data_IF_817615440948
#
_entry.id   IF_817615440948
#
_cell.length_a   1.000
_cell.length_b   1.000
_cell.length_c   1.000
_cell.angle_alpha   90.00
_cell.angle_beta   90.00
_cell.angle_gamma   90.00
#
_symmetry.space_group_name_H-M   'P 1'
#
loop_
_entity.id
_entity.type
_entity.pdbx_description
1 polymer ?
#
# COMPACT_ATOMS: atom_id res chain seq x y z
N UNK A 1 -9.41 -16.26 5.15
CA UNK A 1 -9.99 -15.16 3.90
C UNK A 1 -10.55 -13.98 4.90
N UNK A 2 -10.49 -12.58 4.58
CA UNK A 2 -10.98 -11.33 5.58
C UNK A 2 -12.39 -11.24 5.38
N UNK A 3 -13.33 -11.03 6.57
CA UNK A 3 -14.67 -11.24 6.41
C UNK A 3 -15.31 -9.88 5.91
N UNK A 4 -14.44 -9.23 5.63
CA UNK A 4 -14.96 -8.13 4.88
C UNK A 4 -13.91 -7.59 3.44
N UNK A 5 -14.52 -7.06 2.55
CA UNK A 5 -13.55 -6.41 1.33
C UNK A 5 -13.94 -5.07 1.22
N UNK A 6 -12.42 -4.16 1.29
CA UNK A 6 -12.81 -2.70 1.57
C UNK A 6 -12.62 -2.44 0.14
N UNK A 7 -13.76 -1.16 -0.15
CA UNK A 7 -14.02 -1.03 -0.98
C UNK A 7 -12.65 0.50 -1.45
N UNK A 8 -11.42 -0.34 -1.67
CA UNK A 8 -10.54 0.66 -2.11
C UNK A 8 -10.52 0.93 -3.83
N UNK A 9 -10.73 2.70 -4.24
CA UNK A 9 -10.66 2.69 -5.94
C UNK A 9 -9.14 2.46 -6.03
N UNK A 10 -10.02 1.79 -7.47
CA UNK A 10 -8.64 1.63 -8.34
C UNK A 10 -8.05 2.69 -9.49
N UNK A 11 -7.06 2.82 -9.45
CA UNK A 11 -6.13 3.92 -9.86
C UNK A 11 -5.29 3.13 -10.87
N UNK A 12 -5.32 3.62 -11.81
CA UNK A 12 -4.22 2.33 -13.07
C UNK A 12 -3.03 3.51 -13.14
N UNK A 13 -1.97 2.64 -13.53
CA UNK A 13 -0.74 2.63 -13.58
C UNK A 13 -0.42 3.82 -14.75
N UNK A 14 0.51 4.76 -14.89
CA UNK A 14 0.71 6.10 -15.84
C UNK A 14 1.88 5.46 -16.28
N UNK A 15 2.69 4.48 -15.94
CA UNK A 15 4.06 4.20 -16.35
C UNK A 15 4.51 2.66 -15.70
N UNK A 16 4.46 2.13 -16.62
CA UNK A 16 5.18 0.46 -16.35
C UNK A 16 6.11 0.17 -15.39
N UNK A 17 6.64 1.62 -14.50
CA UNK A 17 7.53 1.16 -13.21
C UNK A 17 6.55 2.19 -11.92
N UNK A 18 5.46 2.41 -11.81
CA UNK A 18 4.91 3.15 -10.93
C UNK A 18 3.85 2.12 -10.25
N UNK A 19 4.29 0.92 -10.24
CA UNK A 19 3.10 0.01 -9.22
C UNK A 19 2.57 0.55 -7.93
N UNK A 20 3.66 0.84 -7.35
CA UNK A 20 3.86 1.16 -6.13
C UNK A 20 3.18 2.45 -5.87
N UNK A 21 3.73 3.31 -6.69
CA UNK A 21 2.58 4.93 -6.96
C UNK A 21 1.21 4.48 -6.74
N UNK A 22 1.53 3.75 -7.51
CA UNK A 22 -0.57 3.86 -7.77
C UNK A 22 -0.96 2.97 -6.66
N UNK A 23 -0.87 1.86 -6.01
CA UNK A 23 -0.97 1.66 -4.94
C UNK A 23 -1.05 2.27 -3.98
N UNK A 24 -0.39 3.16 -3.65
CA UNK A 24 0.26 4.52 -2.76
C UNK A 24 -0.81 5.31 -2.68
N UNK A 25 -1.53 5.78 -4.19
CA UNK A 25 -2.27 6.37 -4.35
C UNK A 25 -4.04 6.10 -4.16
N UNK A 26 -4.18 4.59 -4.46
CA UNK A 26 -5.63 4.08 -4.25
C UNK A 26 -5.87 4.24 -2.74
N UNK A 27 -4.68 3.19 -1.62
CA UNK A 27 -4.78 3.73 -0.26
C UNK A 27 -4.73 4.99 0.50
N UNK A 28 -4.20 6.16 -0.13
CA UNK A 28 -4.44 7.41 0.30
C UNK A 28 -5.36 7.84 -0.26
N UNK A 29 -6.65 7.89 -1.44
CA UNK A 29 -7.29 8.00 -2.07
C UNK A 29 -8.76 7.58 -1.01
N UNK A 30 -8.32 6.03 -0.48
CA UNK A 30 -9.24 5.43 0.49
C UNK A 30 -9.61 6.23 2.10
N UNK A 31 -8.29 6.51 1.95
CA UNK A 31 -7.66 6.98 3.42
C UNK A 31 -8.36 8.52 3.91
N UNK A 32 -9.20 9.30 2.59
CA UNK A 32 -9.25 10.76 2.19
C UNK A 32 -8.35 11.59 2.04
N UNK A 33 -7.20 11.21 1.82
CA UNK A 33 -6.16 11.95 1.64
C UNK A 33 -5.36 11.87 0.16
N UNK A 34 -5.94 12.38 -1.01
CA UNK A 34 -6.02 12.36 -2.64
C UNK A 34 -4.31 13.10 -2.73
N UNK A 35 -4.06 12.58 -3.14
CA UNK A 35 -2.63 13.19 -3.43
C UNK A 35 -2.53 13.36 -4.85
N UNK A 36 -1.66 14.63 -5.07
CA UNK A 36 -1.11 14.54 -6.80
C UNK A 36 0.02 13.77 -6.87
N UNK A 37 -0.18 12.94 -8.08
CA UNK A 37 0.22 11.86 -8.72
C UNK A 37 1.94 11.66 -8.52
N UNK A 38 1.84 13.09 -9.55
CA UNK A 38 3.39 13.44 -9.81
C UNK A 38 4.12 14.07 -8.27
N UNK A 39 3.92 14.78 -7.85
CA UNK A 39 4.73 14.91 -6.71
C UNK A 39 4.52 13.33 -5.46
N UNK A 40 3.70 12.24 -5.85
CA UNK A 40 4.27 11.07 -5.36
C UNK A 40 5.27 10.26 -5.66
N UNK A 41 5.05 10.40 -7.14
CA UNK A 41 6.34 9.34 -8.03
C UNK A 41 7.61 10.19 -7.24
N UNK A 42 7.70 11.76 -7.27
CA UNK A 42 8.99 12.35 -6.85
C UNK A 42 9.07 12.08 -5.61
N UNK A 43 8.30 11.60 -4.28
CA UNK A 43 8.32 11.59 -3.32
C UNK A 43 9.07 10.28 -3.15
N UNK A 44 8.54 9.10 -3.92
CA UNK A 44 9.16 7.62 -3.62
C UNK A 44 9.69 7.47 -4.70
N UNK A 45 10.83 8.95 -5.01
CA UNK A 45 11.32 8.66 -5.98
C UNK A 45 11.64 7.44 -7.37
N UNK A 46 10.35 7.37 -8.00
CA UNK A 46 9.73 6.49 -9.12
C UNK A 46 10.84 6.58 -9.96
N UNK A 47 12.25 5.68 -10.68
CA UNK A 47 12.66 5.81 -11.85
C UNK A 47 12.02 4.76 -13.06
N UNK A 48 12.90 5.01 -13.90
CA UNK A 48 12.75 4.08 -15.01
C UNK A 48 12.05 2.53 -15.34
N UNK A 49 13.16 1.59 -13.78
CA UNK A 49 12.12 0.67 -13.46
C UNK A 49 11.84 0.69 -12.21
N UNK A 50 11.86 1.69 -11.87
CA UNK A 50 10.46 1.32 -10.29
C UNK A 50 11.04 2.04 -9.24
N UNK A 51 10.47 1.53 -8.33
CA UNK A 51 11.44 2.12 -6.64
C UNK A 51 11.74 0.96 -5.87
N UNK A 52 12.42 0.69 -5.00
CA UNK A 52 12.41 -0.19 -3.83
C UNK A 52 11.42 0.41 -3.19
N UNK A 53 11.09 -0.75 -2.47
CA UNK A 53 9.17 -0.68 -1.86
C UNK A 53 9.75 -0.17 -0.19
N UNK A 54 10.71 0.13 0.35
CA UNK A 54 10.81 0.71 1.40
C UNK A 54 10.81 2.51 1.26
N UNK A 55 10.64 2.57 0.39
CA UNK A 55 10.58 4.33 0.09
C UNK A 55 9.03 4.55 0.43
N UNK A 56 8.19 4.05 0.09
CA UNK A 56 6.99 4.12 0.78
C UNK A 56 6.85 4.77 2.28
N UNK A 57 8.19 4.55 3.21
CA UNK A 57 8.36 5.16 4.65
C UNK A 57 8.63 6.57 4.22
N UNK A 58 8.70 6.64 3.01
CA UNK A 58 9.02 8.89 2.78
C UNK A 58 7.85 9.17 2.81
N UNK A 59 6.75 8.68 3.00
CA UNK A 59 5.18 9.42 3.19
C UNK A 59 5.12 9.59 4.72
N UNK A 60 6.00 9.45 5.48
CA UNK A 60 6.25 9.94 6.77
C UNK A 60 6.38 11.48 6.43
N UNK A 61 7.04 12.36 5.29
CA UNK A 61 7.62 13.17 5.07
C UNK A 61 5.99 14.13 4.92
N UNK A 62 5.09 13.79 4.61
CA UNK A 62 4.03 14.03 4.47
C UNK A 62 2.84 13.91 5.77
N UNK A 63 3.39 13.25 6.79
CA UNK A 63 2.49 12.86 8.22
C UNK A 63 2.02 11.91 8.42
N UNK A 64 2.19 10.68 7.35
CA UNK A 64 1.36 9.23 7.10
C UNK A 64 2.70 8.18 7.59
N UNK A 65 1.93 7.88 8.30
CA UNK A 65 3.00 6.55 9.14
C UNK A 65 2.43 5.18 8.47
N UNK A 66 4.03 4.57 7.81
CA UNK A 66 4.01 3.29 7.18
C UNK A 66 4.87 2.67 7.98
N UNK A 67 3.69 1.22 8.37
CA UNK A 67 4.27 -0.11 9.16
C UNK A 67 5.15 -1.06 7.77
N UNK A 68 6.56 -0.69 7.55
CA UNK A 68 7.07 -1.47 6.52
C UNK A 68 7.78 -3.11 6.83
N UNK A 69 7.58 -4.54 6.84
CA UNK A 69 8.00 -5.03 7.26
C UNK A 69 7.39 -6.60 6.84
N UNK A 70 7.97 -7.30 7.26
CA UNK A 70 7.31 -9.07 7.13
C UNK A 70 5.91 -9.07 7.96
N UNK A 71 4.83 -9.62 7.38
CA UNK A 71 3.77 -10.26 8.13
C UNK A 71 3.43 -11.04 8.07
N UNK A 72 2.32 -12.24 9.16
CA UNK A 72 1.55 -13.31 8.49
C UNK A 72 -0.30 -13.10 8.30
N UNK A 73 -0.20 -13.89 7.25
CA UNK A 73 -1.76 -14.13 7.19
C UNK A 73 -3.07 -13.08 7.98
N UNK A 74 -2.79 -14.28 9.33
CA UNK A 74 -3.36 -13.37 10.47
C UNK A 74 -3.26 -12.19 10.53
N UNK A 75 -2.78 -11.55 10.54
CA UNK A 75 -2.17 -9.58 10.64
C UNK A 75 -2.73 -9.19 9.59
N UNK A 76 -2.52 -9.89 8.14
CA UNK A 76 -3.25 -8.80 6.91
C UNK A 76 -4.93 -9.23 7.33
N UNK A 77 -5.38 -10.18 7.70
CA UNK A 77 -6.90 -10.40 8.16
C UNK A 77 -7.76 -9.75 8.96
N UNK A 78 -6.63 -8.91 10.21
CA UNK A 78 -6.94 -8.77 11.09
C UNK A 78 -7.09 -7.23 10.66
N UNK A 79 -6.32 -6.36 10.45
CA UNK A 79 -5.89 -5.33 9.03
C UNK A 79 -7.05 -4.43 8.66
N UNK A 80 -7.39 -5.62 7.68
CA UNK A 80 -8.48 -5.97 6.51
C UNK A 80 -10.03 -5.70 7.53
N UNK A 81 -10.19 -6.40 8.09
CA UNK A 81 -10.99 -6.25 8.91
C UNK A 81 -11.32 -5.43 10.01
N UNK A 82 -10.15 -4.82 10.01
CA UNK A 82 -10.39 -3.20 10.77
C UNK A 82 -10.45 -1.86 10.11
N UNK A 83 -10.85 -2.48 9.05
CA UNK A 83 -10.96 -1.21 8.09
C UNK A 83 -9.54 -0.58 7.42
N UNK A 84 -8.17 -1.12 7.35
CA UNK A 84 -6.76 -0.87 7.69
C UNK A 84 -6.38 -0.93 6.08
N UNK A 85 -6.63 -0.23 5.11
CA UNK A 85 -5.62 -0.56 3.68
C UNK A 85 -4.30 -1.53 3.57
N UNK A 86 -3.96 -2.05 3.42
CA UNK A 86 -2.95 -3.10 3.36
C UNK A 86 -2.00 -3.11 1.67
N UNK A 87 -0.89 -2.91 1.53
CA UNK A 87 -0.31 -3.00 0.38
C UNK A 87 0.76 -4.11 0.52
N UNK A 88 0.33 -5.31 -0.39
CA UNK A 88 0.74 -6.57 -0.76
C UNK A 88 2.07 -6.30 -1.88
N UNK A 89 3.29 -6.81 -1.32
CA UNK A 89 4.48 -6.58 -2.24
C UNK A 89 4.58 -8.05 -2.38
N UNK A 90 4.48 -8.45 -3.82
CA UNK A 90 4.57 -9.99 -4.34
C UNK A 90 5.17 -9.73 -5.51
N UNK A 91 6.28 -10.79 -5.40
CA UNK A 91 7.04 -11.03 -6.66
C UNK A 91 6.62 -12.22 -7.72
N UNK A 92 5.97 -11.40 -8.47
CA UNK A 92 5.28 -11.65 -9.67
C UNK A 92 6.03 -12.81 -10.78
N UNK A 93 7.71 -12.60 -10.84
CA UNK A 93 8.23 -13.54 -11.50
C UNK A 93 7.76 -14.71 -10.91
N UNK A 94 7.92 -15.19 -9.86
CA UNK A 94 7.53 -15.91 -8.37
C UNK A 94 6.33 -16.78 -9.00
N UNK A 95 5.05 -15.73 -8.83
CA UNK A 95 4.05 -16.73 -8.96
C UNK A 95 3.38 -17.48 -10.49
N UNK A 96 3.42 -18.77 -9.77
CA UNK A 96 2.40 -19.49 -10.66
C UNK A 96 1.04 -18.95 -10.46
N UNK A 97 0.34 -18.92 -11.69
CA UNK A 97 -0.84 -18.62 -11.37
C UNK A 97 -1.62 -19.38 -10.65
N UNK A 98 -1.68 -20.40 -9.95
CA UNK A 98 -2.27 -20.99 -9.14
C UNK A 98 -1.33 -21.85 -8.06
N UNK A 99 -1.55 -21.58 -6.79
CA UNK A 99 -1.58 -22.08 -5.56
C UNK A 99 -0.29 -22.05 -4.92
N UNK A 100 -0.40 -21.25 -3.64
CA UNK A 100 0.45 -20.73 -2.37
C UNK A 100 1.78 -19.81 -2.81
N UNK A 101 0.70 -18.65 -1.61
CA UNK A 101 1.45 -17.49 -1.26
C UNK A 101 2.47 -17.56 -0.74
N UNK A 102 3.47 -16.86 -1.12
CA UNK A 102 5.10 -16.69 -1.05
C UNK A 102 4.92 -15.48 0.05
N UNK A 103 6.06 -15.59 1.17
CA UNK A 103 5.34 -14.55 2.52
C UNK A 103 5.39 -13.14 1.82
N UNK A 104 4.44 -12.56 2.21
CA UNK A 104 3.62 -11.26 2.12
C UNK A 104 4.36 -10.70 2.83
N UNK A 105 4.79 -9.10 2.69
CA UNK A 105 5.02 -8.09 3.31
C UNK A 105 3.82 -6.89 3.32
N UNK A 106 3.35 -7.38 4.21
CA UNK A 106 2.07 -6.54 4.40
C UNK A 106 2.61 -4.87 5.07
N UNK A 107 1.73 -3.98 4.56
CA UNK A 107 2.08 -2.68 4.67
C UNK A 107 1.16 -1.99 5.30
N UNK A 108 1.02 -2.17 6.34
CA UNK A 108 0.06 -0.87 7.32
C UNK A 108 0.03 0.37 7.12
N UNK A 109 -0.88 1.15 6.85
CA UNK A 109 -0.73 2.55 6.35
C UNK A 109 -1.48 3.21 7.53
N UNK A 110 -1.04 4.18 8.58
CA UNK A 110 -2.01 4.64 9.50
C UNK A 110 -2.43 6.05 9.55
N UNK A 111 -3.01 7.02 9.56
CA UNK A 111 -3.28 8.51 9.39
C UNK A 111 -2.73 8.96 11.04
N UNK A 112 -1.98 9.13 11.15
CA UNK A 112 -2.14 10.16 13.16
C UNK A 112 -2.76 11.11 13.04
N UNK A 113 -3.86 11.92 12.28
CA UNK A 113 -4.01 13.10 11.90
C UNK A 113 -5.85 12.97 12.54
N UNK A 114 -6.95 11.92 12.00
CA UNK A 114 -7.92 11.75 12.69
C UNK A 114 -8.29 11.66 14.15
N UNK A 115 -8.92 12.96 14.77
CA UNK A 115 -8.97 12.46 16.24
C UNK A 115 -10.48 10.94 16.68
N UNK A 116 -9.81 10.69 17.37
CA UNK A 116 -10.60 9.41 17.64
C UNK A 116 -12.07 10.04 17.88
N UNK A 117 -13.46 9.80 17.13
CA UNK A 117 -14.77 9.85 17.40
C UNK A 117 -15.09 8.53 18.43
N UNK A 118 -15.33 8.96 20.03
CA UNK A 118 -16.54 7.83 20.49
C UNK A 118 -17.85 8.09 20.14
#
# INVERSE_FOLDING_TARGET
MPRCLLSVPLHNMRQAADCLAACVAMVLDYLGHPVDYDRLLHLLDVGPFGTPAERVRRLAQWGITVEYGEGESARLEALIDAGQPVIVLVRTRELPIGRDLTPITPLSLSDTTRPTFT
#
